data_IF_959448222212
#
_entry.id   IF_959448222212
#
_cell.length_a   1.000
_cell.length_b   1.000
_cell.length_c   1.000
_cell.angle_alpha   90.00
_cell.angle_beta   90.00
_cell.angle_gamma   90.00
#
_symmetry.space_group_name_H-M   'P 1'
#
loop_
_entity.id
_entity.type
_entity.pdbx_description
1 polymer ?
#
# COMPACT_ATOMS: atom_id res chain seq x y z
N UNK A 1 3.72 -5.38 -7.18
CA UNK A 1 2.62 -4.86 -7.68
C UNK A 1 1.37 -4.92 -8.96
N UNK A 2 2.25 -6.21 -9.66
CA UNK A 2 1.23 -7.02 -10.65
C UNK A 2 0.05 -7.20 -9.81
N UNK A 3 -0.24 -8.03 -8.59
CA UNK A 3 -1.51 -7.97 -7.97
C UNK A 3 -2.36 -7.06 -7.75
N UNK A 4 -1.47 -6.03 -7.49
CA UNK A 4 -2.37 -4.69 -7.28
C UNK A 4 -2.67 -3.91 -8.27
N UNK A 5 -2.50 -4.15 -9.54
CA UNK A 5 -2.72 -3.97 -11.33
C UNK A 5 -3.97 -4.91 -11.49
N UNK A 6 -3.87 -5.91 -11.45
CA UNK A 6 -4.52 -6.92 -11.69
C UNK A 6 -6.13 -6.69 -11.26
N UNK A 7 -6.15 -6.43 -9.74
CA UNK A 7 -7.38 -6.04 -8.69
C UNK A 7 -7.54 -4.28 -8.97
N UNK A 8 -6.72 -3.81 -9.60
CA UNK A 8 -7.69 -2.33 -10.36
C UNK A 8 -7.99 -2.66 -11.47
N UNK A 9 -7.52 -3.16 -12.05
CA UNK A 9 -8.25 -3.08 -13.64
C UNK A 9 -9.82 -3.86 -12.97
N UNK A 10 -9.72 -4.84 -12.13
CA UNK A 10 -11.42 -5.43 -12.68
C UNK A 10 -11.96 -4.58 -11.07
N UNK A 11 -11.69 -3.85 -10.09
CA UNK A 11 -12.61 -3.06 -9.27
C UNK A 11 -12.54 -1.83 -9.94
N UNK A 12 -11.94 -0.92 -10.42
CA UNK A 12 -12.42 0.05 -11.00
C UNK A 12 -12.93 0.19 -11.91
N UNK A 13 -13.47 -0.84 -13.04
CA UNK A 13 -14.46 -1.23 -14.39
C UNK A 13 -15.59 -0.50 -13.88
N UNK A 14 -16.21 -0.47 -12.98
CA UNK A 14 -17.29 0.26 -12.30
C UNK A 14 -17.61 1.78 -12.28
N UNK A 15 -16.37 2.07 -12.12
CA UNK A 15 -16.31 3.59 -11.97
C UNK A 15 -16.37 4.50 -13.68
N UNK A 16 -17.57 3.62 -14.44
CA UNK A 16 -17.53 3.97 -15.38
C UNK A 16 -18.74 5.48 -15.94
N UNK A 17 -18.73 6.54 -14.93
CA UNK A 17 -19.72 7.61 -14.75
C UNK A 17 -21.19 7.14 -15.05
N UNK A 18 -22.04 6.67 -15.22
CA UNK A 18 -23.07 5.71 -14.91
C UNK A 18 -23.83 5.87 -13.94
N UNK A 19 -23.30 4.33 -13.09
CA UNK A 19 -23.83 4.75 -12.00
C UNK A 19 -22.95 5.02 -10.83
N UNK A 20 -21.86 5.15 -10.80
CA UNK A 20 -20.42 5.48 -10.13
C UNK A 20 -19.45 6.51 -10.36
N UNK A 21 -19.19 7.02 -9.53
CA UNK A 21 -17.91 7.87 -10.07
C UNK A 21 -18.10 9.19 -10.71
N UNK A 22 -16.85 9.66 -10.83
CA UNK A 22 -17.00 10.76 -12.16
C UNK A 22 -17.58 10.81 -13.45
N UNK A 23 -18.48 11.71 -14.18
CA UNK A 23 -19.00 11.67 -15.00
C UNK A 23 -18.25 12.85 -16.01
N UNK A 24 -18.20 12.27 -17.59
CA UNK A 24 -17.71 13.87 -18.33
C UNK A 24 -18.97 15.20 -18.62
N UNK A 25 -18.60 15.77 -18.21
CA UNK A 25 -19.92 17.05 -18.63
C UNK A 25 -19.99 17.40 -20.21
N UNK A 26 -19.72 17.22 -20.78
CA UNK A 26 -19.52 17.13 -22.15
C UNK A 26 -18.91 16.17 -22.84
N UNK A 27 -20.17 15.49 -23.76
CA UNK A 27 -19.87 14.22 -24.62
C UNK A 27 -20.80 14.15 -26.00
N UNK A 28 -20.61 13.55 -26.54
CA UNK A 28 -21.44 13.33 -27.61
C UNK A 28 -21.68 11.72 -27.91
N UNK A 29 -22.79 11.17 -27.60
CA UNK A 29 -23.32 9.60 -27.64
C UNK A 29 -22.39 8.88 -26.22
N UNK A 30 -22.47 7.78 -26.15
CA UNK A 30 -22.52 6.70 -25.16
C UNK A 30 -21.04 6.58 -24.90
N UNK A 31 -20.53 6.11 -26.30
CA UNK A 31 -19.18 5.63 -26.35
C UNK A 31 -18.26 7.05 -26.42
N UNK A 32 -18.62 7.81 -26.63
CA UNK A 32 -17.95 9.27 -26.22
C UNK A 32 -17.89 9.56 -24.58
N UNK A 33 -18.95 9.31 -24.06
CA UNK A 33 -19.12 9.65 -22.53
C UNK A 33 -17.98 8.73 -22.19
N UNK A 34 -17.88 7.23 -22.18
CA UNK A 34 -17.43 6.68 -21.04
C UNK A 34 -15.88 6.79 -21.76
N UNK A 35 -15.28 7.21 -23.02
CA UNK A 35 -14.09 7.66 -22.77
C UNK A 35 -13.69 8.44 -22.12
N UNK A 36 -14.88 9.94 -22.30
CA UNK A 36 -13.74 10.73 -21.78
C UNK A 36 -14.40 10.94 -20.46
N UNK A 37 -15.25 10.12 -19.45
CA UNK A 37 -15.22 10.33 -18.23
C UNK A 37 -14.00 9.23 -17.77
N UNK A 38 -13.73 8.30 -18.11
CA UNK A 38 -12.11 7.36 -18.26
C UNK A 38 -11.26 8.45 -18.14
N UNK A 39 -11.05 8.85 -18.91
CA UNK A 39 -9.75 9.50 -19.72
C UNK A 39 -9.81 11.11 -18.41
N UNK A 40 -10.97 11.57 -18.03
CA UNK A 40 -10.88 12.12 -17.32
C UNK A 40 -10.74 12.44 -15.50
N UNK A 41 -11.51 11.30 -15.10
CA UNK A 41 -12.17 10.71 -13.68
C UNK A 41 -11.19 10.11 -12.88
N UNK A 42 -9.88 9.45 -13.69
CA UNK A 42 -8.72 8.81 -13.58
C UNK A 42 -7.09 9.56 -13.97
N UNK A 43 -6.44 9.83 -12.67
CA UNK A 43 -5.12 10.14 -12.80
C UNK A 43 -3.62 9.46 -13.26
N UNK A 44 -2.92 9.95 -14.23
CA UNK A 44 -2.21 8.77 -15.19
C UNK A 44 -1.58 7.77 -14.06
N UNK A 45 -1.36 7.19 -12.84
CA UNK A 45 -0.96 6.16 -12.15
C UNK A 45 -2.01 5.27 -12.23
N UNK A 46 -3.02 5.63 -12.09
CA UNK A 46 -4.66 4.41 -11.99
C UNK A 46 -4.93 4.11 -13.81
N UNK A 47 -4.50 5.07 -14.81
CA UNK A 47 -4.26 4.78 -15.76
C UNK A 47 -4.07 3.36 -16.26
N UNK A 48 -2.71 3.59 -15.83
CA UNK A 48 -1.32 2.79 -15.96
C UNK A 48 -1.56 1.58 -15.29
N UNK A 49 -2.22 1.29 -14.06
CA UNK A 49 -2.37 -0.13 -13.69
C UNK A 49 -3.44 -0.18 -13.98
N UNK A 50 -4.62 0.21 -14.41
CA UNK A 50 -5.74 -0.74 -15.57
C UNK A 50 -5.12 -1.17 -16.21
N UNK A 51 -4.34 -0.34 -17.50
CA UNK A 51 -3.88 -0.85 -18.56
C UNK A 51 -2.98 -2.39 -18.13
N UNK A 52 -1.71 -2.20 -17.03
CA UNK A 52 -0.90 -3.01 -16.97
C UNK A 52 -1.63 -4.48 -16.36
N UNK A 53 -2.86 -4.21 -15.56
CA UNK A 53 -3.85 -5.10 -14.83
C UNK A 53 -4.78 -5.98 -16.42
N UNK A 54 -5.17 -5.50 -17.28
CA UNK A 54 -5.56 -5.82 -18.36
C UNK A 54 -4.99 -6.78 -18.92
N UNK A 55 -3.34 -6.31 -18.98
CA UNK A 55 -2.39 -7.02 -19.99
C UNK A 55 -1.89 -8.54 -18.97
N UNK A 56 -1.99 -8.32 -17.55
CA UNK A 56 -1.52 -9.21 -17.05
C UNK A 56 -2.73 -10.08 -16.75
N UNK A 57 -3.71 -9.82 -16.73
CA UNK A 57 -4.88 -10.63 -16.78
C UNK A 57 -5.30 -11.54 -17.87
N UNK A 58 -4.85 -10.78 -19.05
CA UNK A 58 -5.25 -11.15 -20.42
C UNK A 58 -4.60 -12.84 -20.82
N UNK A 59 -4.98 -13.68 -21.55
CA UNK A 59 -4.37 -15.02 -22.38
C UNK A 59 -3.22 -14.91 -22.89
N UNK A 60 -2.69 -16.12 -22.58
CA UNK A 60 -0.65 -16.28 -22.62
C UNK A 60 -0.11 -15.25 -21.79
N UNK A 61 -0.80 -14.05 -20.82
CA UNK A 61 0.24 -13.53 -19.99
C UNK A 61 -0.35 -13.91 -18.55
N UNK A 62 -0.86 -14.72 -18.20
CA UNK A 62 -2.18 -14.96 -16.91
C UNK A 62 -0.85 -15.56 -16.01
N UNK A 63 -0.80 -17.13 -16.70
CA UNK A 63 0.32 -17.61 -16.17
C UNK A 63 1.54 -17.22 -16.02
N UNK A 64 2.46 -16.06 -16.87
CA UNK A 64 3.66 -15.90 -16.65
C UNK A 64 3.58 -14.71 -15.69
N UNK A 65 2.94 -13.94 -15.17
CA UNK A 65 2.74 -12.86 -14.84
C UNK A 65 1.97 -12.66 -13.17
N UNK A 66 0.66 -13.13 -13.71
CA UNK A 66 -0.51 -12.94 -12.23
C UNK A 66 -0.70 -14.58 -11.50
N UNK A 67 -0.24 -15.53 -12.06
CA UNK A 67 -0.51 -16.87 -11.45
C UNK A 67 1.52 -17.10 -10.55
N UNK A 68 2.47 -16.42 -11.29
CA UNK A 68 3.35 -16.15 -10.31
C UNK A 68 3.25 -15.70 -9.52
N UNK A 69 2.64 -14.46 -9.54
CA UNK A 69 2.89 -13.20 -8.21
C UNK A 69 1.73 -13.34 -7.25
N UNK A 70 0.89 -14.52 -7.82
CA UNK A 70 -0.20 -15.22 -6.40
C UNK A 70 0.94 -16.28 -5.77
N UNK A 71 2.18 -17.26 -6.73
CA UNK A 71 2.76 -18.04 -5.56
C UNK A 71 3.76 -17.33 -5.27
N UNK A 72 4.47 -16.30 -5.33
CA UNK A 72 5.75 -15.46 -4.80
C UNK A 72 5.07 -14.64 -3.33
N UNK A 73 3.26 -14.34 -3.35
CA UNK A 73 2.61 -14.11 -2.08
C UNK A 73 2.61 -15.03 -1.27
N UNK A 74 2.28 -16.30 -1.82
CA UNK A 74 1.72 -17.62 -0.78
C UNK A 74 3.45 -17.33 -0.09
N UNK A 75 4.57 -17.58 -1.16
CA UNK A 75 5.84 -17.84 0.13
C UNK A 75 5.99 -16.86 0.55
N UNK A 76 5.63 -15.79 0.52
CA UNK A 76 5.93 -14.21 1.50
C UNK A 76 4.78 -14.43 2.84
N UNK A 77 3.82 -15.51 2.23
CA UNK A 77 2.79 -15.73 3.60
C UNK A 77 3.60 -16.97 4.61
N UNK A 78 3.89 -17.95 4.04
CA UNK A 78 4.75 -18.96 4.80
C UNK A 78 5.83 -18.59 5.72
N UNK A 79 6.68 -17.80 5.17
CA UNK A 79 7.82 -16.85 5.62
C UNK A 79 7.35 -16.41 7.29
N UNK A 80 6.15 -15.25 7.39
CA UNK A 80 5.79 -15.16 7.96
C UNK A 80 4.80 -16.11 9.29
N UNK A 81 3.80 -16.90 9.33
CA UNK A 81 3.53 -18.08 9.44
C UNK A 81 4.57 -18.95 9.64
N UNK A 82 6.15 -19.04 9.52
CA UNK A 82 6.89 -19.70 10.27
C UNK A 82 7.67 -18.84 11.44
N UNK A 83 7.13 -17.34 11.08
CA UNK A 83 7.82 -16.99 12.27
C UNK A 83 6.92 -16.92 13.12
N UNK A 84 5.68 -16.16 12.90
CA UNK A 84 4.65 -16.75 14.32
C UNK A 84 4.12 -17.87 14.78
N UNK A 85 4.76 -18.96 14.09
CA UNK A 85 4.58 -20.56 14.77
C UNK A 85 5.71 -20.26 16.28
N UNK A 86 6.93 -18.78 16.49
CA UNK A 86 7.79 -18.60 17.44
C UNK A 86 7.61 -17.42 17.82
N UNK A 87 7.28 -16.78 17.95
CA UNK A 87 7.36 -15.12 18.17
C UNK A 87 5.29 -14.80 18.24
N UNK A 88 5.05 -14.17 18.85
CA UNK A 88 3.73 -13.13 19.18
C UNK A 88 3.57 -11.64 18.11
N UNK A 89 4.68 -11.41 18.10
CA UNK A 89 5.24 -10.18 17.17
C UNK A 89 6.47 -9.53 16.69
N UNK A 90 6.11 -9.17 15.44
CA UNK A 90 7.34 -8.75 14.78
C UNK A 90 7.68 -7.31 14.84
N UNK A 91 9.04 -6.74 15.22
CA UNK A 91 9.16 -5.78 15.24
C UNK A 91 9.89 -5.36 14.19
N UNK A 92 9.85 -4.25 13.66
CA UNK A 92 10.88 -3.47 12.46
C UNK A 92 10.59 -2.19 12.26
N UNK A 93 11.23 -1.24 11.65
CA UNK A 93 10.86 -0.18 11.29
C UNK A 93 9.96 0.15 10.54
N UNK A 94 9.22 1.58 10.65
CA UNK A 94 8.23 1.72 9.47
C UNK A 94 8.25 2.00 7.81
N UNK A 95 9.38 2.65 7.80
CA UNK A 95 9.92 3.35 6.65
C UNK A 95 11.47 2.61 6.73
N UNK A 96 12.10 2.71 5.51
CA UNK A 96 13.83 3.20 5.49
C UNK A 96 14.56 3.98 5.88
N UNK A 97 13.31 5.46 5.56
CA UNK A 97 13.99 6.70 5.84
C UNK A 97 12.65 7.63 6.41
N UNK A 98 13.28 8.95 6.94
CA UNK A 98 12.34 9.74 7.93
C UNK A 98 12.06 10.29 6.29
N UNK A 99 11.01 11.34 6.72
CA UNK A 99 9.94 11.64 5.46
C UNK A 99 10.71 12.82 4.14
N UNK A 100 10.23 12.29 3.05
CA UNK A 100 10.75 13.12 2.00
C UNK A 100 10.67 14.18 2.02
N UNK A 101 11.46 15.21 1.05
CA UNK A 101 10.69 16.81 0.55
C UNK A 101 10.08 16.80 0.24
N UNK A 102 8.89 17.15 0.09
CA UNK A 102 8.14 17.08 -0.99
C UNK A 102 8.10 17.54 -2.61
N UNK A 103 7.45 16.67 -3.04
CA UNK A 103 7.96 16.29 -4.41
C UNK A 103 9.40 15.11 -5.13
N UNK A 104 10.31 15.17 -4.36
CA UNK A 104 11.19 14.78 -4.00
C UNK A 104 10.90 13.27 -4.55
N UNK A 105 10.31 12.32 -3.99
CA UNK A 105 9.55 10.95 -4.38
C UNK A 105 9.31 11.12 -5.52
N UNK A 106 8.43 12.08 -6.20
CA UNK A 106 8.09 11.63 -7.94
C UNK A 106 8.81 11.43 -8.70
N UNK A 107 10.03 11.87 -8.78
CA UNK A 107 11.17 12.18 -9.70
C UNK A 107 11.72 10.79 -10.01
N UNK A 108 11.84 9.78 -8.57
CA UNK A 108 12.85 8.34 -9.06
C UNK A 108 11.09 7.38 -8.48
N UNK A 109 10.85 6.40 -9.68
CA UNK A 109 10.04 5.37 -9.42
C UNK A 109 10.25 4.14 -8.08
N UNK A 110 11.63 3.70 -8.79
CA UNK A 110 12.55 2.84 -7.95
C UNK A 110 12.63 3.66 -6.30
N UNK A 111 13.02 5.02 -5.83
CA UNK A 111 13.16 5.43 -4.97
C UNK A 111 11.76 5.25 -4.22
N UNK A 112 10.28 5.25 -4.90
CA UNK A 112 9.24 5.74 -3.65
C UNK A 112 8.42 3.59 -3.80
N UNK A 113 9.35 3.10 -4.96
CA UNK A 113 8.71 1.86 -4.14
C UNK A 113 9.86 1.48 -3.18
N UNK A 114 11.09 1.54 -3.12
CA UNK A 114 11.72 0.87 -1.93
C UNK A 114 11.46 1.45 -0.47
N UNK A 115 10.50 2.52 -0.68
CA UNK A 115 9.91 2.92 0.47
C UNK A 115 9.11 2.38 1.20
N UNK A 116 8.28 1.56 0.34
CA UNK A 116 7.17 0.56 0.63
C UNK A 116 7.89 -0.82 1.12
N UNK A 117 9.10 -0.89 1.21
CA UNK A 117 9.55 -2.27 1.16
C UNK A 117 9.25 -3.03 2.92
N UNK A 118 9.45 -2.44 3.74
CA UNK A 118 8.45 -2.82 5.17
C UNK A 118 7.15 -3.32 5.14
N UNK A 119 6.41 -2.54 4.54
CA UNK A 119 4.81 -2.35 4.87
C UNK A 119 4.23 -3.41 3.82
N UNK A 120 4.34 -3.38 2.60
CA UNK A 120 4.15 -4.25 1.15
C UNK A 120 4.27 -5.55 1.66
N UNK A 121 5.23 -6.46 2.05
CA UNK A 121 5.03 -7.73 2.61
C UNK A 121 4.27 -8.31 3.37
N UNK A 122 3.87 -7.17 4.51
CA UNK A 122 2.81 -7.16 5.68
C UNK A 122 1.19 -7.18 4.78
N UNK A 123 0.98 -6.22 3.82
CA UNK A 123 -0.53 -6.61 2.89
C UNK A 123 -0.50 -7.72 2.32
N UNK A 124 0.60 -7.97 1.99
CA UNK A 124 0.58 -9.55 0.59
C UNK A 124 0.41 -10.48 2.10
N UNK A 125 0.90 -10.67 3.22
CA UNK A 125 0.44 -11.77 3.66
C UNK A 125 -0.61 -12.04 4.37
N UNK A 126 -1.59 -10.82 4.57
CA UNK A 126 -2.39 -10.20 4.95
C UNK A 126 -2.75 -10.36 6.44
N UNK A 127 -1.57 -9.21 7.09
CA UNK A 127 -1.07 -9.42 8.49
C UNK A 127 -1.43 -8.21 8.88
N UNK A 128 -2.45 -8.28 10.29
CA UNK A 128 -2.18 -6.94 11.14
C UNK A 128 -1.13 -5.71 11.51
N UNK A 129 -0.75 -4.89 10.82
CA UNK A 129 0.47 -3.78 11.34
C UNK A 129 -0.18 -2.62 12.48
N UNK A 130 1.09 -2.29 13.20
CA UNK A 130 0.23 -0.83 13.34
C UNK A 130 2.03 -0.34 13.40
N UNK A 131 2.16 1.40 13.19
CA UNK A 131 2.98 1.73 13.44
C UNK A 131 2.82 3.08 14.12
N UNK A 132 3.75 3.07 15.40
CA UNK A 132 4.22 3.95 16.36
C UNK A 132 5.49 4.97 16.08
N UNK A 133 5.21 6.30 16.25
CA UNK A 133 6.31 7.34 16.76
C UNK A 133 7.48 6.29 18.16
N UNK A 134 8.70 6.30 17.22
CA UNK A 134 9.73 5.80 18.48
C UNK A 134 10.74 6.89 18.71
N UNK A 135 10.93 7.85 17.84
CA UNK A 135 11.67 8.74 18.27
C UNK A 135 11.68 10.02 17.08
N UNK A 136 13.07 10.57 17.00
CA UNK A 136 13.31 11.70 15.65
C UNK A 136 14.77 11.37 15.47
N UNK A 137 14.82 12.01 13.95
CA UNK A 137 15.93 11.80 13.52
C UNK A 137 17.06 13.33 13.92
N UNK A 138 17.99 13.49 13.14
CA UNK A 138 18.83 14.43 13.13
C UNK A 138 18.08 15.87 13.08
N UNK A 139 16.98 15.80 12.26
CA UNK A 139 16.15 16.80 11.43
C UNK A 139 14.95 17.19 12.68
N UNK A 140 14.80 16.49 13.71
CA UNK A 140 13.41 16.22 13.79
C UNK A 140 12.26 15.90 13.62
N UNK A 141 12.43 14.92 12.92
CA UNK A 141 11.61 14.29 11.74
C UNK A 141 11.20 12.93 12.64
N UNK A 142 9.70 12.69 12.01
CA UNK A 142 9.59 11.35 13.24
C UNK A 142 10.28 9.94 12.48
N UNK A 143 9.96 9.45 13.64
CA UNK A 143 10.76 7.52 12.85
C UNK A 143 9.48 6.66 13.67
N UNK A 144 9.19 6.13 13.06
CA UNK A 144 7.78 4.73 13.16
C UNK A 144 8.55 4.02 12.87
N UNK A 145 8.19 3.21 14.37
CA UNK A 145 8.27 1.71 15.03
C UNK A 145 7.27 1.06 14.74
N UNK A 146 7.38 -0.29 13.27
CA UNK A 146 6.53 -1.35 13.20
C UNK A 146 6.17 -2.72 13.97
N UNK A 147 4.86 -2.76 14.02
CA UNK A 147 4.35 -3.95 15.02
C UNK A 147 3.59 -4.36 14.02
N UNK A 148 3.84 -6.14 14.04
CA UNK A 148 3.42 -6.66 13.18
C UNK A 148 2.79 -7.45 13.54
N UNK A 149 1.53 -7.74 13.54
CA UNK A 149 1.27 -9.51 14.49
C UNK A 149 0.24 -10.91 13.61
N UNK A 150 0.23 -11.39 14.09
CA UNK A 150 -0.77 -12.66 13.05
C UNK A 150 -1.68 -12.46 12.80
N UNK A 151 -2.61 -13.25 11.80
CA UNK A 151 -4.09 -13.23 11.24
C UNK A 151 -5.13 -13.03 12.64
N UNK A 152 -5.82 -11.89 12.30
CA UNK A 152 -6.74 -11.35 13.38
C UNK A 152 -5.79 -11.55 15.05
N UNK A 153 -4.78 -10.75 15.46
CA UNK A 153 -4.06 -10.89 16.59
C UNK A 153 -3.68 -9.22 16.49
N UNK A 154 -4.88 -9.05 16.11
CA UNK A 154 -4.89 -6.94 16.69
C UNK A 154 -4.46 -6.71 17.88
N UNK A 155 -4.95 -7.49 19.08
CA UNK A 155 -4.81 -7.42 20.66
C UNK A 155 -4.00 -7.54 20.78
N UNK A 156 -3.11 -8.22 20.18
CA UNK A 156 -1.30 -8.39 20.65
C UNK A 156 -0.42 -7.14 20.44
N UNK A 157 -0.90 -6.39 18.76
CA UNK A 157 0.19 -5.71 18.36
C UNK A 157 0.07 -4.18 19.23
N UNK A 158 -1.31 -4.05 19.57
CA UNK A 158 -2.32 -2.79 20.04
C UNK A 158 -1.47 -2.80 21.41
N UNK A 159 -1.47 -4.31 22.60
CA UNK A 159 -0.68 -4.36 23.73
C UNK A 159 0.46 -3.85 23.81
N UNK A 160 1.13 -4.54 22.81
CA UNK A 160 2.66 -4.20 22.72
C UNK A 160 3.02 -2.71 22.41
N UNK A 161 2.32 -2.24 21.09
CA UNK A 161 2.40 -0.63 21.49
C UNK A 161 2.11 0.02 22.41
N UNK A 162 0.89 -0.21 23.31
CA UNK A 162 0.25 0.70 24.25
C UNK A 162 1.37 0.74 25.00
N UNK A 163 2.33 -0.61 25.61
CA UNK A 163 3.11 -0.96 26.34
C UNK A 163 4.25 -0.17 25.86
N UNK A 164 4.77 -0.08 24.97
CA UNK A 164 6.13 0.54 24.36
C UNK A 164 5.76 2.15 24.33
N UNK A 165 4.36 3.02 24.06
CA UNK A 165 4.20 4.25 25.06
C UNK A 165 4.58 4.54 26.04
N UNK A 166 3.79 3.79 26.84
CA UNK A 166 4.02 4.09 28.33
C UNK A 166 5.79 4.22 28.60
N UNK A 167 6.49 3.53 28.40
CA UNK A 167 7.69 3.62 28.54
C UNK A 167 8.94 4.20 27.68
N UNK A 168 8.19 5.37 26.66
CA UNK A 168 9.42 6.23 25.88
C UNK A 168 8.79 7.64 26.37
N UNK A 169 9.81 8.42 26.99
CA UNK A 169 10.07 9.71 27.12
C UNK A 169 9.79 11.06 26.28
N UNK A 170 10.05 10.33 24.82
CA UNK A 170 9.26 11.25 23.41
C UNK A 170 8.10 11.26 23.28
N UNK A 171 7.77 12.71 23.54
CA UNK A 171 6.14 13.18 23.22
C UNK A 171 6.58 13.71 21.36
N UNK A 172 5.36 12.96 20.58
CA UNK A 172 5.28 13.65 19.46
C UNK A 172 4.08 14.84 19.18
N UNK A 173 4.70 15.88 19.79
CA UNK A 173 3.30 17.00 19.14
C UNK A 173 3.07 16.91 17.84
N UNK A 174 1.92 16.88 17.69
CA UNK A 174 1.80 17.22 16.15
C UNK A 174 2.36 18.83 15.86
N UNK A 175 2.68 18.22 14.86
CA UNK A 175 3.39 20.02 14.04
C UNK A 175 2.72 21.11 14.86
N UNK A 176 3.17 21.80 15.03
CA UNK A 176 2.61 23.09 15.68
C UNK A 176 2.05 23.86 14.30
N UNK A 177 0.55 24.20 13.76
CA UNK A 177 0.56 24.35 12.85
C UNK A 177 1.35 25.31 12.22
N UNK A 178 1.90 25.48 11.34
CA UNK A 178 2.53 26.39 10.53
C UNK A 178 1.51 27.34 9.33
#
# INVERSE_FOLDING_TARGET
YVIACAEASSNLARFDGVKYGYRAKEYEGLHNMYKKTRSEGFGPEVKRRIMLGSFVLSSGYYDAYYLKALRTKALIKQAFDKAFAKYDVILGPAAPTTAPKLGESLSDPLKMYLGDVYTVSVNLAGLPGISVPCGVDSKGLPIGLQLIGDCFKEKNIIRAAYSFEQTRTYQHSPAAEA
#
